data_IF_554214972956
#
_entry.id   IF_554214972956
#
_cell.length_a   1.000
_cell.length_b   1.000
_cell.length_c   1.000
_cell.angle_alpha   90.00
_cell.angle_beta   90.00
_cell.angle_gamma   90.00
#
_symmetry.space_group_name_H-M   'P 1'
#
loop_
_entity.id
_entity.type
_entity.pdbx_description
1 polymer ?
#
# COMPACT_ATOMS: atom_id res chain seq x y z
N UNK A 1 -8.52 -17.45 -10.89
CA UNK A 1 -9.09 -16.81 -12.38
C UNK A 1 -8.18 -17.12 -13.12
N UNK A 2 -6.93 -17.13 -13.68
CA UNK A 2 -6.27 -17.18 -14.92
C UNK A 2 -5.70 -18.91 -14.59
N UNK A 3 -5.27 -19.17 -13.75
CA UNK A 3 -4.77 -20.43 -12.97
C UNK A 3 -5.89 -21.63 -13.66
N UNK A 4 -7.28 -21.12 -13.58
CA UNK A 4 -8.50 -21.95 -13.80
C UNK A 4 -9.02 -21.56 -15.26
N UNK A 5 -8.42 -20.63 -15.90
CA UNK A 5 -9.07 -20.10 -17.13
C UNK A 5 -8.27 -20.12 -18.11
N UNK A 6 -7.02 -20.06 -17.78
CA UNK A 6 -5.89 -19.75 -18.55
C UNK A 6 -5.60 -18.38 -18.81
N UNK A 7 -4.23 -18.30 -19.46
CA UNK A 7 -3.89 -16.31 -19.79
C UNK A 7 -4.85 -16.15 -21.28
N UNK A 8 -4.84 -17.08 -22.24
CA UNK A 8 -5.69 -16.91 -23.32
C UNK A 8 -7.15 -16.50 -23.28
N UNK A 9 -7.50 -16.62 -21.92
CA UNK A 9 -8.95 -16.20 -21.58
C UNK A 9 -8.71 -15.00 -20.86
N UNK A 10 -8.10 -14.27 -20.30
CA UNK A 10 -7.38 -13.67 -19.15
C UNK A 10 -7.57 -12.10 -19.84
N UNK A 11 -8.19 -10.92 -19.90
CA UNK A 11 -8.22 -10.04 -20.64
C UNK A 11 -8.29 -8.83 -19.50
N UNK A 12 -7.95 -7.62 -20.18
CA UNK A 12 -8.04 -6.16 -19.25
C UNK A 12 -7.63 -5.69 -18.24
N UNK A 13 -6.42 -6.62 -17.92
CA UNK A 13 -5.19 -6.46 -16.71
C UNK A 13 -4.13 -6.22 -17.37
N UNK A 14 -3.88 -4.80 -17.15
CA UNK A 14 -2.58 -3.59 -17.21
C UNK A 14 -1.11 -4.66 -16.83
N UNK A 15 -0.28 -5.00 -17.43
CA UNK A 15 0.88 -5.84 -17.25
C UNK A 15 2.04 -4.96 -17.23
N UNK A 16 2.88 -4.36 -16.16
CA UNK A 16 4.17 -4.00 -16.15
C UNK A 16 4.35 -3.91 -14.60
N UNK A 17 5.78 -3.58 -14.47
CA UNK A 17 6.53 -3.20 -13.37
C UNK A 17 6.38 -1.63 -13.03
N UNK A 18 5.98 -1.53 -12.03
CA UNK A 18 6.28 -0.30 -11.41
C UNK A 18 7.39 0.19 -11.09
N UNK A 19 7.80 1.52 -11.30
CA UNK A 19 8.68 1.91 -11.21
C UNK A 19 9.67 1.77 -9.89
N UNK A 20 11.11 1.29 -9.91
CA UNK A 20 11.94 1.14 -8.30
C UNK A 20 11.54 2.92 -8.00
N UNK A 21 12.06 2.47 -6.46
CA UNK A 21 12.30 4.32 -5.90
C UNK A 21 11.16 3.96 -4.76
N UNK A 22 11.45 5.85 -4.01
CA UNK A 22 10.41 5.99 -2.74
C UNK A 22 9.01 5.45 -2.86
N UNK A 23 8.47 5.56 -1.99
CA UNK A 23 7.10 5.10 -2.27
C UNK A 23 6.16 5.14 -0.41
N UNK A 24 4.90 6.19 -0.48
CA UNK A 24 4.44 6.50 0.64
C UNK A 24 2.84 5.10 0.12
N UNK A 25 2.96 4.10 1.13
CA UNK A 25 1.59 3.53 1.57
C UNK A 25 0.69 3.99 2.57
N UNK A 26 -0.36 4.46 2.59
CA UNK A 26 -1.56 4.71 3.05
C UNK A 26 -3.02 4.03 2.87
N UNK A 27 -3.61 3.98 4.07
CA UNK A 27 -5.03 3.29 3.99
C UNK A 27 -5.65 3.93 5.02
N UNK A 28 -6.57 4.80 4.66
CA UNK A 28 -8.12 5.18 5.67
C UNK A 28 -8.84 4.06 5.84
N UNK A 29 -9.35 3.79 7.30
CA UNK A 29 -10.26 3.18 8.03
C UNK A 29 -11.29 3.85 8.38
N UNK A 30 -12.16 3.40 8.95
CA UNK A 30 -13.26 3.59 10.16
C UNK A 30 -13.55 2.73 10.52
N UNK A 31 -14.21 3.26 12.22
CA UNK A 31 -14.52 2.23 12.72
C UNK A 31 -15.81 3.11 13.66
N UNK A 32 -16.82 2.95 13.92
CA UNK A 32 -17.72 3.30 14.46
C UNK A 32 -17.85 4.92 14.31
N UNK A 33 -17.72 5.65 13.31
CA UNK A 33 -17.42 7.17 13.08
C UNK A 33 -16.11 7.74 13.06
N UNK A 34 -14.90 6.64 14.22
CA UNK A 34 -14.11 7.35 14.13
C UNK A 34 -12.71 7.13 13.01
N UNK A 35 -12.21 8.07 12.20
CA UNK A 35 -11.12 7.87 11.23
C UNK A 35 -10.12 7.14 11.73
N UNK A 36 -9.27 6.71 11.32
CA UNK A 36 -7.71 6.56 10.26
C UNK A 36 -7.10 6.41 9.53
N UNK A 37 -5.56 6.73 9.81
CA UNK A 37 -4.92 6.42 8.45
C UNK A 37 -3.99 5.90 8.88
N UNK A 38 -3.64 4.93 8.36
CA UNK A 38 -2.40 3.87 8.21
C UNK A 38 -1.11 4.25 7.19
N UNK A 39 0.02 5.22 7.59
CA UNK A 39 0.92 5.73 6.68
C UNK A 39 2.22 5.20 7.16
N UNK A 40 2.71 4.82 5.62
CA UNK A 40 4.24 4.28 5.90
C UNK A 40 5.22 4.36 4.78
N UNK A 41 6.40 4.79 5.11
CA UNK A 41 7.39 4.55 4.09
C UNK A 41 7.77 3.72 3.27
N UNK A 42 8.26 3.76 2.20
CA UNK A 42 8.83 2.25 1.33
C UNK A 42 9.69 2.28 0.29
N UNK A 43 10.52 1.63 -0.19
CA UNK A 43 11.39 1.97 -1.19
C UNK A 43 10.61 0.13 -2.31
N UNK A 44 10.32 0.79 -3.30
CA UNK A 44 9.97 0.19 -4.93
C UNK A 44 10.91 -0.72 -5.36
N UNK A 45 10.73 -1.66 -4.96
CA UNK A 45 12.35 -2.57 -5.43
C UNK A 45 12.43 -3.32 -7.10
N UNK A 46 13.65 -2.99 -7.44
CA UNK A 46 13.76 -3.47 -9.10
C UNK A 46 13.86 -5.08 -9.03
N UNK A 47 13.22 -5.66 -8.86
CA UNK A 47 13.35 -7.42 -8.88
C UNK A 47 13.08 -7.70 -10.53
N UNK A 48 13.49 -8.85 -10.52
CA UNK A 48 13.69 -9.50 -11.74
C UNK A 48 12.78 -10.52 -11.29
N UNK A 49 11.73 -11.33 -12.48
CA UNK A 49 10.89 -12.35 -11.98
C UNK A 49 9.81 -12.59 -13.31
N UNK A 50 9.08 -13.70 -13.55
CA UNK A 50 7.66 -13.75 -14.49
C UNK A 50 6.96 -12.96 -13.69
N UNK A 51 6.11 -12.06 -14.22
CA UNK A 51 4.95 -11.03 -13.42
C UNK A 51 3.82 -11.37 -14.82
N UNK A 52 2.46 -10.95 -13.90
CA UNK A 52 1.21 -10.95 -14.28
C UNK A 52 0.03 -10.14 -13.76
N UNK A 53 0.27 -8.94 -13.91
CA UNK A 53 -0.53 -7.74 -13.66
C UNK A 53 0.44 -6.42 -13.43
N UNK A 54 0.24 -6.00 -12.76
CA UNK A 54 1.11 -4.27 -12.15
C UNK A 54 1.49 -4.69 -11.07
N UNK A 55 2.77 -4.96 -10.35
CA UNK A 55 2.96 -5.31 -9.40
C UNK A 55 4.54 -4.39 -8.59
N UNK A 56 4.65 -4.67 -8.03
CA UNK A 56 5.91 -4.43 -7.45
C UNK A 56 6.77 -4.84 -5.66
N UNK A 57 7.55 -5.35 -5.55
CA UNK A 57 8.17 -5.59 -4.16
C UNK A 57 8.05 -4.12 -3.39
N UNK A 58 7.65 -3.81 -2.11
CA UNK A 58 8.00 -2.66 -1.36
C UNK A 58 8.62 -2.98 -0.19
N UNK A 59 10.04 -2.53 0.21
CA UNK A 59 10.58 -2.48 1.36
C UNK A 59 10.46 -1.41 2.30
N UNK A 60 10.00 -2.00 3.21
CA UNK A 60 9.53 -1.13 4.31
C UNK A 60 10.60 -1.34 5.80
N UNK A 61 10.79 -0.12 6.25
CA UNK A 61 11.63 0.25 7.37
C UNK A 61 11.71 -0.78 8.71
N UNK A 62 10.02 -1.13 8.94
CA UNK A 62 9.95 -2.29 9.77
C UNK A 62 9.11 -3.19 9.77
N UNK A 63 9.18 -4.19 8.82
CA UNK A 63 7.73 -5.05 8.49
C UNK A 63 7.02 -5.63 9.66
N UNK A 64 8.06 -5.91 10.57
CA UNK A 64 7.11 -7.15 11.91
C UNK A 64 5.93 -6.20 12.66
N UNK A 65 6.48 -4.67 12.59
CA UNK A 65 6.10 -3.54 12.87
C UNK A 65 4.54 -3.26 12.59
N UNK A 66 5.03 -3.14 10.95
CA UNK A 66 3.90 -2.41 10.13
C UNK A 66 2.80 -4.11 10.21
N UNK A 67 3.14 -5.21 10.17
CA UNK A 67 1.84 -6.29 10.51
C UNK A 67 1.21 -6.51 11.25
N UNK A 68 2.18 -6.43 12.64
CA UNK A 68 1.46 -6.20 13.93
C UNK A 68 0.60 -4.61 13.99
N UNK A 69 0.74 -3.65 13.45
CA UNK A 69 0.00 -2.90 13.20
C UNK A 69 -1.09 -3.03 12.45
N UNK A 70 -1.07 -3.61 11.11
CA UNK A 70 -1.98 -4.00 10.52
C UNK A 70 -3.28 -5.03 11.67
N UNK A 71 -2.81 -5.73 12.10
CA UNK A 71 -4.16 -6.22 12.55
C UNK A 71 -4.13 -6.07 13.80
N UNK A 72 -3.26 -5.60 14.83
CA UNK A 72 -3.98 -4.76 16.07
C UNK A 72 -4.62 -3.35 15.95
N UNK A 73 -4.53 -2.78 15.06
CA UNK A 73 -5.16 -1.61 14.46
C UNK A 73 -6.62 -1.90 13.83
N UNK A 74 -6.35 -3.40 13.14
CA UNK A 74 -7.65 -4.06 12.27
C UNK A 74 -7.65 -3.13 11.02
N UNK A 75 -6.70 -2.62 9.63
CA UNK A 75 -6.84 -2.87 8.79
C UNK A 75 -6.70 -4.13 7.52
N UNK A 76 -7.10 -3.48 6.54
CA UNK A 76 -7.58 -4.47 5.63
C UNK A 76 -6.77 -4.40 4.51
N UNK A 77 -6.20 -5.08 3.53
CA UNK A 77 -5.12 -5.66 2.66
C UNK A 77 -5.18 -4.56 2.10
N UNK A 78 -6.41 -3.88 1.16
CA UNK A 78 -6.16 -3.31 0.39
C UNK A 78 -5.79 -1.44 0.61
N UNK A 79 -4.69 -1.12 -0.03
CA UNK A 79 -3.91 0.27 0.39
C UNK A 79 -4.09 0.85 -0.89
N UNK A 80 -3.46 2.42 -0.62
CA UNK A 80 -3.02 2.99 -1.50
C UNK A 80 -1.83 3.05 -1.39
N UNK A 81 -0.76 3.28 -2.52
CA UNK A 81 0.69 3.66 -2.84
C UNK A 81 0.96 4.56 -3.78
N UNK A 82 1.67 5.59 -3.50
CA UNK A 82 1.91 6.59 -4.04
C UNK A 82 3.71 6.91 -4.24
N UNK A 83 4.18 7.35 -5.62
CA UNK A 83 5.87 7.53 -5.62
C UNK A 83 5.76 8.56 -4.52
N UNK A 84 7.30 8.52 -3.86
CA UNK A 84 7.85 9.82 -3.21
C UNK A 84 7.20 9.58 -1.51
N UNK A 85 8.09 10.08 -0.95
CA UNK A 85 7.96 10.51 0.13
C UNK A 85 6.80 11.87 0.85
N UNK A 86 6.05 11.17 1.31
CA UNK A 86 4.45 12.00 1.77
C UNK A 86 4.34 11.82 2.97
N UNK A 87 4.87 11.29 4.15
CA UNK A 87 4.70 10.65 5.16
C UNK A 87 3.93 12.36 6.27
N UNK A 88 4.91 13.07 5.75
CA UNK A 88 4.36 14.70 6.55
C UNK A 88 2.93 15.19 5.81
N UNK A 89 3.25 14.98 4.53
CA UNK A 89 2.07 15.79 3.93
C UNK A 89 0.76 15.60 4.15
N UNK A 90 1.02 13.59 4.10
CA UNK A 90 -0.83 12.89 4.32
C UNK A 90 -0.74 13.15 6.59
N UNK A 91 0.24 12.94 7.08
CA UNK A 91 0.08 13.27 8.73
C UNK A 91 -0.61 14.76 8.71
N UNK A 92 -0.33 15.83 8.12
CA UNK A 92 -0.95 17.25 8.26
C UNK A 92 -2.52 16.94 7.22
N UNK A 93 -2.69 16.96 6.23
CA UNK A 93 -4.11 16.41 5.83
C UNK A 93 -4.70 15.26 6.91
N UNK A 94 -4.14 14.77 7.88
CA UNK A 94 -4.69 14.05 8.96
C UNK A 94 -5.35 14.89 10.09
N UNK A 95 -4.50 15.89 10.57
CA UNK A 95 -4.73 16.68 11.39
C UNK A 95 -5.72 17.69 10.68
N UNK A 96 -5.69 18.06 9.61
CA UNK A 96 -6.96 18.95 9.51
C UNK A 96 -8.04 18.55 9.11
N UNK A 97 -8.16 17.16 8.91
CA UNK A 97 -9.84 16.51 8.64
C UNK A 97 -10.02 15.45 10.31
N UNK A 98 -9.26 15.73 11.46
CA UNK A 98 -9.54 15.15 12.22
C UNK A 98 -9.67 13.69 12.41
N UNK A 99 -8.70 13.07 11.22
CA UNK A 99 -8.17 11.67 11.17
C UNK A 99 -7.14 11.35 12.00
N UNK A 100 -7.49 9.98 12.55
CA UNK A 100 -6.04 9.90 13.42
C UNK A 100 -4.60 9.02 12.49
N UNK A 101 -4.05 9.73 12.58
CA UNK A 101 -2.80 9.35 11.74
C UNK A 101 -1.70 7.92 12.40
N UNK A 102 -1.59 7.19 12.22
CA UNK A 102 -0.93 5.49 12.28
C UNK A 102 0.11 5.29 11.49
N UNK A 103 1.40 5.99 12.15
CA UNK A 103 2.30 6.14 11.12
C UNK A 103 3.36 5.05 11.71
N UNK A 104 4.21 4.22 11.02
CA UNK A 104 4.66 2.94 10.85
C UNK A 104 6.40 3.10 10.27
#
# INVERSE_FOLDING_TARGET
>A
LYRDVGVERSYGTAEFRLRPGPVTICRLAEYGGEFKMLITKGEALEEAGEFRGSWVWVRVPDLEKLYRTLVEEGFVHHASMIHGDYVEPIKDACKLLGIRPVIV
#
